data_IF_251865791351
#
_entry.id   IF_251865791351
#
_cell.length_a   1.000
_cell.length_b   1.000
_cell.length_c   1.000
_cell.angle_alpha   90.00
_cell.angle_beta   90.00
_cell.angle_gamma   90.00
#
_symmetry.space_group_name_H-M   'P 1'
#
loop_
_entity.id
_entity.type
_entity.pdbx_description
1 polymer ?
#
# COMPACT_ATOMS: atom_id res chain seq x y z
N UNK A 1 -0.36 -17.88 -4.34
CA UNK A 1 -1.37 -18.06 -5.28
C UNK A 1 -2.35 -17.15 -5.15
N UNK A 2 -2.94 -16.71 -5.78
CA UNK A 2 -4.43 -15.56 -5.70
C UNK A 2 -5.71 -16.00 -5.51
N UNK A 3 -5.93 -15.72 -4.59
CA UNK A 3 -7.79 -16.24 -4.26
C UNK A 3 -8.77 -15.20 -4.60
N UNK A 4 -9.81 -15.21 -5.41
CA UNK A 4 -10.57 -14.45 -6.09
C UNK A 4 -12.27 -14.39 -5.44
N UNK A 5 -12.23 -13.89 -4.21
CA UNK A 5 -13.76 -13.86 -3.46
C UNK A 5 -14.56 -13.19 -4.34
N UNK A 6 -16.05 -13.91 -4.34
CA UNK A 6 -17.04 -12.18 -4.87
C UNK A 6 -17.74 -12.32 -3.29
N UNK A 7 -18.51 -11.11 -2.81
CA UNK A 7 -19.14 -10.93 -1.66
C UNK A 7 -20.35 -10.11 -2.11
N UNK A 8 -21.22 -10.47 -2.37
CA UNK A 8 -22.67 -10.03 -2.08
C UNK A 8 -22.49 -9.06 -0.63
N UNK A 9 -23.30 -8.18 -0.57
CA UNK A 9 -24.01 -7.51 0.20
C UNK A 9 -25.43 -7.56 0.13
N UNK A 10 -26.11 -6.88 1.38
CA UNK A 10 -27.62 -7.65 1.29
C UNK A 10 -28.67 -6.01 1.12
N UNK A 11 -29.29 -6.13 0.55
CA UNK A 11 -30.32 -4.61 0.05
C UNK A 11 -30.17 -3.88 1.41
N UNK A 12 -29.84 -2.15 1.36
CA UNK A 12 -29.79 -1.37 1.84
C UNK A 12 -31.19 -1.16 2.17
N UNK A 13 -31.31 -0.12 3.32
CA UNK A 13 -32.98 0.12 3.38
C UNK A 13 -33.57 1.04 2.51
N UNK A 14 -33.13 1.92 1.72
CA UNK A 14 -32.92 2.75 0.42
C UNK A 14 -33.42 2.07 -0.72
N UNK A 15 -33.13 0.24 -0.85
CA UNK A 15 -33.09 -0.19 -1.68
C UNK A 15 -34.05 -1.42 -1.39
N UNK A 16 -35.11 -1.28 -0.43
CA UNK A 16 -36.16 -2.35 -0.05
C UNK A 16 -37.48 -2.38 -0.97
N UNK A 17 -37.49 -3.35 -1.63
CA UNK A 17 -38.47 -3.33 -2.99
C UNK A 17 -37.70 -3.21 -4.14
N UNK A 18 -36.44 -3.65 -4.34
CA UNK A 18 -35.81 -3.53 -5.07
C UNK A 18 -35.98 -5.01 -5.79
N UNK A 19 -35.94 -5.83 -6.52
CA UNK A 19 -35.46 -7.19 -6.90
C UNK A 19 -33.90 -7.69 -7.20
N UNK A 20 -34.01 -8.79 -5.94
CA UNK A 20 -32.53 -9.19 -5.20
C UNK A 20 -31.78 -9.97 -6.55
N UNK A 21 -30.70 -9.69 -7.05
CA UNK A 21 -29.93 -10.24 -7.79
C UNK A 21 -29.39 -11.79 -7.38
N UNK A 22 -29.52 -12.33 -7.61
CA UNK A 22 -29.09 -13.76 -7.23
C UNK A 22 -27.93 -13.99 -7.77
N UNK A 23 -27.37 -14.52 -6.69
CA UNK A 23 -25.42 -15.39 -6.83
C UNK A 23 -25.72 -16.63 -6.03
N UNK A 24 -25.21 -17.27 -7.04
CA UNK A 24 -24.66 -18.82 -6.63
C UNK A 24 -23.39 -19.06 -7.18
N UNK A 25 -22.99 -20.43 -6.38
CA UNK A 25 -21.57 -21.13 -7.03
C UNK A 25 -21.90 -22.43 -6.97
N UNK A 26 -21.90 -22.73 -8.12
CA UNK A 26 -22.23 -24.17 -8.90
C UNK A 26 -20.70 -24.96 -8.64
N UNK A 27 -20.95 -26.24 -8.35
CA UNK A 27 -19.69 -27.46 -8.42
C UNK A 27 -19.10 -26.89 -9.66
N UNK A 28 -17.80 -27.00 -8.81
CA UNK A 28 -16.27 -26.72 -9.60
C UNK A 28 -16.35 -24.98 -9.70
N UNK A 29 -16.77 -24.32 -8.79
CA UNK A 29 -16.09 -22.78 -8.40
C UNK A 29 -16.96 -21.80 -9.97
N UNK A 30 -17.96 -22.18 -10.45
CA UNK A 30 -18.82 -21.39 -10.91
C UNK A 30 -19.20 -20.95 -10.48
N UNK A 31 -19.52 -19.13 -11.03
CA UNK A 31 -20.44 -18.46 -10.25
C UNK A 31 -21.68 -17.96 -11.31
N UNK A 32 -22.91 -18.34 -10.90
CA UNK A 32 -24.20 -17.77 -11.69
C UNK A 32 -25.06 -16.42 -11.19
N UNK A 33 -25.42 -15.41 -11.96
CA UNK A 33 -26.01 -14.77 -11.16
C UNK A 33 -27.04 -14.71 -12.67
N UNK A 34 -28.31 -14.34 -11.66
CA UNK A 34 -29.75 -14.34 -11.84
C UNK A 34 -29.90 -15.76 -13.14
N UNK A 35 -29.81 -16.80 -12.38
CA UNK A 35 -29.94 -17.50 -13.15
C UNK A 35 -29.01 -18.19 -14.79
N UNK A 36 -28.53 -16.87 -15.47
CA UNK A 36 -28.51 -16.83 -16.78
C UNK A 36 -26.47 -16.17 -16.84
N UNK A 37 -26.22 -15.66 -16.53
CA UNK A 37 -24.97 -15.23 -16.69
C UNK A 37 -23.87 -16.04 -15.29
N UNK A 38 -22.72 -16.62 -16.52
CA UNK A 38 -21.76 -17.32 -15.59
C UNK A 38 -20.27 -17.07 -15.62
N UNK A 39 -19.73 -16.91 -14.47
CA UNK A 39 -18.18 -16.83 -14.33
C UNK A 39 -17.56 -17.70 -14.03
N UNK A 40 -16.17 -18.13 -14.08
CA UNK A 40 -15.40 -19.24 -13.31
C UNK A 40 -13.84 -18.31 -12.75
N UNK A 41 -13.90 -19.11 -12.31
CA UNK A 41 -11.89 -18.99 -11.34
C UNK A 41 -11.95 -18.40 -10.00
N UNK A 42 -13.43 -18.38 -9.35
CA UNK A 42 -13.61 -17.88 -8.03
C UNK A 42 -13.09 -18.83 -7.04
N UNK A 43 -12.14 -18.55 -6.15
CA UNK A 43 -12.62 -19.32 -4.69
C UNK A 43 -13.57 -19.72 -4.15
N UNK A 44 -14.50 -19.24 -4.09
CA UNK A 44 -15.95 -18.88 -3.49
C UNK A 44 -16.34 -17.79 -3.44
N UNK A 45 -17.95 -17.59 -2.61
CA UNK A 45 -18.83 -16.71 -2.34
C UNK A 45 -18.97 -16.70 -0.58
N UNK A 46 -18.80 -15.59 -0.43
CA UNK A 46 -18.52 -15.48 1.13
C UNK A 46 -19.79 -14.80 1.51
N UNK A 47 -19.89 -14.89 2.37
CA UNK A 47 -20.85 -14.44 3.59
C UNK A 47 -20.85 -13.28 3.68
N UNK A 48 -22.29 -12.43 3.86
CA UNK A 48 -22.88 -11.11 3.82
C UNK A 48 -22.53 -11.05 5.35
N UNK A 49 -22.41 -11.71 5.88
CA UNK A 49 -22.11 -11.39 7.15
C UNK A 49 -20.45 -11.35 7.45
N UNK A 50 -19.53 -10.11 8.39
CA UNK A 50 -18.30 -9.90 8.43
C UNK A 50 -17.95 -11.29 9.14
N UNK A 51 -18.19 -11.42 10.08
CA UNK A 51 -17.77 -13.00 10.68
C UNK A 51 -17.06 -13.74 10.03
N UNK A 52 -18.51 -14.28 9.46
CA UNK A 52 -18.14 -15.78 8.73
C UNK A 52 -17.43 -15.36 7.38
N UNK A 53 -17.23 -13.85 6.82
CA UNK A 53 -16.59 -13.71 5.35
C UNK A 53 -15.43 -13.58 5.86
N UNK A 54 -15.17 -13.72 7.37
CA UNK A 54 -13.91 -13.38 7.70
C UNK A 54 -13.11 -14.60 7.89
N UNK A 55 -13.48 -15.35 8.52
CA UNK A 55 -13.36 -17.79 8.66
C UNK A 55 -13.10 -17.84 7.38
N UNK A 56 -13.84 -17.83 6.56
CA UNK A 56 -14.08 -18.04 4.99
C UNK A 56 -12.80 -17.71 4.02
N UNK A 57 -12.14 -16.28 4.61
CA UNK A 57 -10.92 -15.75 3.34
C UNK A 57 -9.79 -15.61 3.93
N UNK A 58 -9.74 -14.83 5.05
CA UNK A 58 -8.40 -14.35 5.56
C UNK A 58 -7.78 -15.22 6.90
N UNK A 59 -9.14 -15.89 7.87
CA UNK A 59 -8.54 -16.12 9.35
C UNK A 59 -7.92 -17.55 9.11
N UNK A 60 -7.90 -18.30 7.58
CA UNK A 60 -6.91 -19.31 7.62
C UNK A 60 -5.32 -18.32 7.63
N UNK A 61 -5.21 -17.54 7.68
CA UNK A 61 -3.78 -16.70 7.43
C UNK A 61 -3.16 -16.64 8.14
N UNK A 62 -3.70 -16.23 9.28
CA UNK A 62 -3.87 -16.49 10.77
C UNK A 62 -2.48 -16.85 11.15
N UNK A 63 -2.03 -18.16 10.97
CA UNK A 63 -0.95 -18.89 11.55
C UNK A 63 0.18 -18.58 10.35
N UNK A 64 -0.10 -18.34 9.42
CA UNK A 64 0.65 -18.29 8.10
C UNK A 64 1.66 -16.53 8.57
N UNK A 65 0.94 -15.76 8.65
CA UNK A 65 1.42 -14.50 9.52
C UNK A 65 2.42 -14.29 10.31
N UNK A 66 1.50 -15.71 11.79
CA UNK A 66 2.64 -15.75 13.02
C UNK A 66 3.99 -16.41 12.55
N UNK A 67 4.47 -17.08 12.18
CA UNK A 67 4.52 -17.83 10.82
C UNK A 67 5.80 -17.21 10.57
N UNK A 68 5.69 -15.60 9.50
CA UNK A 68 6.33 -14.76 8.87
C UNK A 68 5.87 -14.67 7.52
N UNK A 69 4.09 -15.07 7.25
CA UNK A 69 4.35 -14.89 5.92
C UNK A 69 3.75 -13.85 5.72
N UNK A 70 3.91 -13.51 4.38
CA UNK A 70 3.47 -11.88 3.98
C UNK A 70 1.94 -12.37 3.38
N UNK A 71 1.10 -11.79 3.24
CA UNK A 71 0.10 -11.85 2.67
C UNK A 71 -0.50 -10.59 2.20
N UNK A 72 -1.55 -10.14 1.23
CA UNK A 72 -2.28 -9.38 1.33
C UNK A 72 -3.87 -9.35 0.90
N UNK A 73 -4.72 -8.65 1.52
CA UNK A 73 -6.42 -8.29 0.71
C UNK A 73 -6.58 -7.27 0.60
N UNK A 74 -7.32 -7.53 -0.87
CA UNK A 74 -7.86 -6.02 -1.66
C UNK A 74 -9.26 -6.46 -1.24
N UNK A 75 -10.26 -5.40 -1.04
CA UNK A 75 -11.27 -5.09 -1.03
C UNK A 75 -11.76 -4.24 -2.23
N UNK A 76 -12.57 -4.35 -3.38
CA UNK A 76 -12.94 -4.21 -4.97
C UNK A 76 -14.01 -4.26 -5.16
N UNK A 77 -14.49 -3.30 -5.96
CA UNK A 77 -16.44 -3.46 -6.21
C UNK A 77 -16.76 -1.62 -6.01
N UNK A 78 -18.13 -1.55 -6.87
CA UNK A 78 -18.43 -0.65 -7.44
C UNK A 78 -18.74 0.11 -6.11
N UNK A 79 -18.94 1.64 -5.92
CA UNK A 79 -18.96 2.22 -4.66
C UNK A 79 -20.33 2.00 -3.76
N UNK A 80 -20.60 1.95 -2.82
CA UNK A 80 -21.26 1.92 -2.29
C UNK A 80 -21.81 0.09 -2.02
N UNK A 81 -21.09 -0.92 -2.52
CA UNK A 81 -20.92 -2.33 -3.19
C UNK A 81 -20.41 -2.67 -1.38
N UNK A 82 -19.89 -2.11 -0.41
CA UNK A 82 -19.51 -2.84 1.04
C UNK A 82 -18.01 -2.68 1.37
N UNK A 83 -17.31 -2.58 0.38
CA UNK A 83 -15.83 -2.30 0.44
C UNK A 83 -15.22 -1.86 1.79
N UNK A 84 -15.63 -0.67 2.28
CA UNK A 84 -15.19 -0.07 3.41
C UNK A 84 -15.82 -0.84 5.11
N UNK A 85 -16.67 -1.37 4.82
CA UNK A 85 -17.37 -2.38 5.93
C UNK A 85 -17.12 -3.74 5.74
N UNK A 86 -16.82 -4.53 4.99
CA UNK A 86 -15.84 -5.39 4.59
C UNK A 86 -14.51 -5.52 5.37
N UNK A 87 -13.64 -4.48 5.03
CA UNK A 87 -12.66 -4.41 5.37
C UNK A 87 -12.24 -3.58 7.17
N UNK A 88 -13.05 -2.39 7.32
CA UNK A 88 -13.21 -2.11 8.61
C UNK A 88 -14.37 -2.16 9.15
N UNK A 89 -15.39 -2.80 8.91
CA UNK A 89 -16.64 -2.40 9.74
C UNK A 89 -17.45 -1.41 9.92
N UNK A 90 -18.61 -0.84 10.64
CA UNK A 90 -19.10 -0.27 10.62
C UNK A 90 -19.94 -0.20 12.02
N UNK A 91 -20.21 0.84 12.94
CA UNK A 91 -21.05 0.95 14.15
C UNK A 91 -20.72 -0.37 14.86
N UNK A 92 -21.28 -1.61 15.82
CA UNK A 92 -21.01 -2.87 16.02
C UNK A 92 -20.70 -3.95 15.74
N UNK A 93 -20.65 -3.79 14.18
CA UNK A 93 -20.10 -5.24 13.13
C UNK A 93 -18.77 -4.65 12.83
N UNK A 94 -17.75 -5.60 13.36
CA UNK A 94 -16.67 -5.79 13.34
C UNK A 94 -16.20 -5.82 12.03
N UNK A 95 -15.52 -5.24 11.13
CA UNK A 95 -14.88 -5.95 9.91
C UNK A 95 -13.52 -6.84 10.13
N UNK A 96 -12.88 -7.52 9.39
CA UNK A 96 -12.39 -8.22 8.99
C UNK A 96 -10.98 -7.60 9.44
N UNK A 97 -10.72 -6.41 9.00
CA UNK A 97 -9.47 -5.89 10.53
C UNK A 97 -9.34 -6.18 11.42
N UNK A 98 -10.55 -5.90 12.49
CA UNK A 98 -10.34 -6.27 13.53
C UNK A 98 -10.74 -7.33 14.40
N UNK A 99 -11.58 -8.34 13.49
CA UNK A 99 -11.35 -9.86 13.73
C UNK A 99 -9.90 -10.14 13.62
N UNK A 100 -9.09 -10.54 12.55
CA UNK A 100 -7.40 -10.56 12.13
C UNK A 100 -6.94 -10.07 13.40
N UNK A 101 -6.64 -8.75 13.53
CA UNK A 101 -6.17 -8.61 15.07
C UNK A 101 -6.23 -9.27 16.48
N UNK A 102 -7.45 -9.25 16.69
CA UNK A 102 -8.19 -9.69 18.02
C UNK A 102 -7.67 -11.46 17.67
N UNK A 103 -7.63 -12.05 16.73
CA UNK A 103 -7.16 -13.86 16.41
C UNK A 103 -5.66 -13.51 16.63
N UNK A 104 -4.93 -12.55 16.09
CA UNK A 104 -3.61 -12.61 16.13
C UNK A 104 -3.17 -12.20 17.56
N UNK A 105 -3.27 -11.88 18.32
CA UNK A 105 -3.02 -11.48 19.68
C UNK A 105 -3.97 -12.95 20.82
N UNK A 106 -4.96 -13.16 19.91
CA UNK A 106 -5.36 -14.76 20.73
C UNK A 106 -4.77 -15.77 20.74
N UNK A 107 -4.50 -16.18 19.75
CA UNK A 107 -3.63 -17.44 18.93
C UNK A 107 -2.00 -17.07 19.12
N UNK A 108 -1.44 -16.02 19.24
CA UNK A 108 -0.42 -15.93 19.84
C UNK A 108 0.02 -16.84 20.70
N UNK A 109 1.31 -17.46 20.46
CA UNK A 109 1.41 -18.03 22.17
C UNK A 109 3.25 -17.31 22.72
N UNK A 110 3.62 -15.89 22.07
CA UNK A 110 4.54 -14.98 22.59
C UNK A 110 4.17 -13.70 22.44
N UNK A 111 4.81 -13.01 23.60
CA UNK A 111 3.87 -11.49 23.39
C UNK A 111 4.43 -10.64 21.92
N UNK A 112 3.22 -10.18 21.28
CA UNK A 112 3.30 -9.26 20.37
C UNK A 112 3.48 -8.22 19.96
N UNK A 113 4.74 -7.74 19.06
CA UNK A 113 4.37 -6.53 18.78
C UNK A 113 4.27 -5.87 17.36
N UNK A 114 2.93 -5.05 17.35
CA UNK A 114 2.29 -4.77 15.86
C UNK A 114 2.91 -3.42 15.31
N UNK A 115 3.39 -3.61 14.34
CA UNK A 115 4.05 -2.26 13.97
C UNK A 115 2.77 -1.91 12.72
N UNK A 116 2.04 -0.73 12.75
CA UNK A 116 1.07 -0.58 12.08
C UNK A 116 1.41 0.37 11.28
N UNK A 117 1.32 0.43 10.05
CA UNK A 117 1.80 1.83 8.70
C UNK A 117 -0.04 2.29 8.49
N UNK A 118 -0.45 2.99 8.30
CA UNK A 118 -2.03 3.65 7.42
C UNK A 118 -1.68 5.04 7.10
N UNK A 119 -2.10 4.61 5.44
CA UNK A 119 -2.24 6.09 4.96
C UNK A 119 -3.49 5.97 3.14
N UNK A 120 -3.52 6.45 2.80
CA UNK A 120 -4.34 7.18 1.89
C UNK A 120 -3.42 7.45 0.43
N UNK A 121 -4.57 6.93 -0.58
CA UNK A 121 -4.02 7.44 -1.95
C UNK A 121 -5.30 8.14 -2.16
N UNK A 122 -5.13 9.52 -2.55
CA UNK A 122 -5.99 10.18 -2.84
C UNK A 122 -5.65 11.47 -4.10
N UNK A 123 -6.26 11.15 -4.84
CA UNK A 123 -5.49 12.32 -5.84
C UNK A 123 -4.32 12.61 -6.66
N UNK A 124 -3.90 11.07 -6.89
CA UNK A 124 -2.61 10.91 -7.41
C UNK A 124 -1.70 10.90 -6.38
N UNK A 125 -1.92 11.18 -5.06
CA UNK A 125 -0.78 11.64 -3.70
C UNK A 125 -1.12 11.00 -2.71
N UNK A 126 -0.08 10.48 -1.62
CA UNK A 126 -0.20 9.40 -0.73
C UNK A 126 -0.13 10.68 0.59
N UNK A 127 -1.13 10.39 1.71
CA UNK A 127 -1.26 11.04 3.08
C UNK A 127 -1.21 9.49 4.61
N UNK A 128 -0.40 10.10 5.01
CA UNK A 128 -0.56 9.38 6.37
C UNK A 128 -1.20 9.74 7.12
N UNK A 129 -1.62 8.37 7.21
CA UNK A 129 -2.97 8.50 7.97
C UNK A 129 -2.89 8.27 9.60
N UNK A 130 -1.76 8.23 9.86
CA UNK A 130 -1.46 8.01 11.19
C UNK A 130 0.33 9.36 11.47
N UNK A 131 0.18 9.91 10.65
CA UNK A 131 0.61 11.58 10.93
C UNK A 131 -0.09 12.49 10.03
N UNK A 132 -1.29 12.88 10.50
CA UNK A 132 -2.53 13.93 10.36
C UNK A 132 -1.99 14.10 8.72
N UNK A 133 -2.35 13.34 8.17
CA UNK A 133 -2.31 13.62 6.51
C UNK A 133 -0.82 14.25 6.04
N UNK A 134 -0.25 13.90 6.44
CA UNK A 134 1.56 14.18 6.22
C UNK A 134 1.70 14.08 4.51
N UNK A 135 2.15 14.65 3.39
CA UNK A 135 2.46 13.72 2.33
C UNK A 135 3.57 12.76 2.30
N UNK A 136 3.22 11.51 1.47
CA UNK A 136 4.12 10.71 1.43
C UNK A 136 4.47 10.38 -0.10
N UNK A 137 5.38 9.33 -0.39
CA UNK A 137 6.14 9.40 -1.62
C UNK A 137 5.94 8.04 -2.00
N UNK A 138 5.85 7.59 -3.15
CA UNK A 138 6.26 6.32 -3.07
C UNK A 138 7.50 6.12 -4.55
N UNK A 139 8.54 5.32 -3.98
CA UNK A 139 9.32 5.30 -4.56
C UNK A 139 10.22 3.59 -5.20
N UNK A 140 10.17 3.33 -5.92
CA UNK A 140 11.38 2.27 -6.39
C UNK A 140 12.66 2.55 -6.26
N UNK A 141 13.59 1.45 -5.25
CA UNK A 141 14.90 1.35 -5.54
C UNK A 141 15.77 0.77 -6.36
N UNK A 142 16.59 0.47 -6.64
CA UNK A 142 17.86 0.24 -7.65
C UNK A 142 17.40 -1.44 -7.79
N UNK A 143 16.78 -1.94 -6.41
CA UNK A 143 16.92 -3.64 -6.44
C UNK A 143 15.18 -3.78 -6.65
N UNK A 144 14.51 -2.81 -7.47
CA UNK A 144 13.03 -2.47 -7.74
C UNK A 144 12.37 -3.18 -6.63
N UNK A 145 12.43 -2.84 -5.23
CA UNK A 145 11.63 -2.93 -4.22
C UNK A 145 10.85 -1.28 -4.06
N UNK A 146 9.94 -1.61 -3.81
CA UNK A 146 8.95 -0.53 -3.53
C UNK A 146 8.59 0.00 -1.99
N UNK A 147 9.16 1.70 -1.88
CA UNK A 147 8.97 2.13 -0.77
C UNK A 147 8.08 2.96 -0.67
N UNK A 148 7.64 3.34 0.75
CA UNK A 148 6.08 4.56 0.91
C UNK A 148 7.25 5.86 1.47
N UNK A 149 7.61 6.89 1.57
CA UNK A 149 8.68 6.83 2.33
C UNK A 149 7.37 9.20 2.76
N UNK A 150 8.35 9.10 4.01
CA UNK A 150 7.60 10.79 4.42
C UNK A 150 7.93 11.12 3.59
N UNK A 151 7.62 12.91 3.33
CA UNK A 151 8.51 13.89 3.06
C UNK A 151 9.83 14.11 3.79
N UNK A 152 11.34 14.35 3.28
CA UNK A 152 12.55 14.97 3.70
C UNK A 152 12.19 15.84 4.45
N UNK A 153 12.63 15.92 5.93
CA UNK A 153 12.93 16.64 6.75
C UNK A 153 14.11 16.75 7.14
N UNK A 154 14.16 18.37 7.58
CA UNK A 154 15.55 18.46 8.10
C UNK A 154 15.62 18.99 9.65
N UNK A 155 16.84 18.38 10.32
CA UNK A 155 17.06 17.90 11.83
C UNK A 155 17.82 19.64 12.28
N UNK A 156 17.50 19.83 13.27
CA UNK A 156 18.19 20.95 14.20
C UNK A 156 19.79 21.27 14.24
N UNK A 157 20.38 20.08 13.84
CA UNK A 157 21.58 20.29 13.28
C UNK A 157 22.29 19.97 11.80
N UNK A 158 21.05 20.04 11.23
CA UNK A 158 21.80 19.97 9.66
C UNK A 158 21.41 18.42 8.79
N UNK A 159 20.99 17.71 9.75
CA UNK A 159 20.55 16.25 9.43
C UNK A 159 19.54 16.43 8.29
N UNK A 160 19.75 15.80 7.82
CA UNK A 160 18.68 14.87 6.29
C UNK A 160 17.77 13.95 6.62
N UNK A 161 16.86 14.08 7.37
CA UNK A 161 15.89 12.63 7.49
C UNK A 161 14.97 12.46 6.41
N UNK A 162 15.44 11.31 5.70
CA UNK A 162 14.47 10.68 4.82
C UNK A 162 13.96 9.23 5.61
N UNK A 163 12.66 9.13 5.85
CA UNK A 163 12.05 8.20 6.59
C UNK A 163 11.03 7.64 5.95
N UNK A 164 10.66 6.08 6.35
CA UNK A 164 9.39 6.06 5.83
C UNK A 164 7.94 6.31 6.58
N UNK A 165 6.97 6.08 6.44
CA UNK A 165 5.65 6.86 6.56
C UNK A 165 5.73 6.53 8.37
N UNK A 166 4.91 7.12 9.33
CA UNK A 166 4.67 6.78 9.95
C UNK A 166 4.25 5.01 11.12
N UNK A 167 5.35 4.85 11.57
CA UNK A 167 4.78 3.82 12.09
C UNK A 167 4.14 3.84 13.74
N UNK A 168 2.96 3.57 14.07
CA UNK A 168 2.49 3.43 15.16
C UNK A 168 3.30 1.83 15.79
N UNK A 169 2.84 1.63 17.13
CA UNK A 169 3.32 0.30 17.64
C UNK A 169 2.00 0.07 18.75
N UNK A 170 1.69 -1.39 18.28
CA UNK A 170 0.57 -2.16 19.51
C UNK A 170 0.95 -2.95 20.35
N UNK A 171 0.96 -3.60 21.82
CA UNK A 171 0.74 -4.56 22.60
C UNK A 171 0.00 -5.43 22.35
N UNK A 172 -1.35 -4.85 22.38
CA UNK A 172 -2.55 -5.71 22.30
C UNK A 172 -3.27 -5.38 21.54
N UNK A 173 -4.42 -6.07 21.28
CA UNK A 173 -5.58 -6.11 19.92
C UNK A 173 -6.08 -4.58 20.36
N UNK A 174 -6.59 -3.94 21.39
CA UNK A 174 -7.23 -2.88 21.68
C UNK A 174 -6.02 -2.13 21.26
N UNK A 175 -5.20 -1.59 21.96
CA UNK A 175 -3.97 -0.64 21.35
C UNK A 175 -3.60 -0.37 19.93
N UNK A 176 -3.79 -1.51 18.96
CA UNK A 176 -3.59 -2.21 17.53
C UNK A 176 -4.87 -1.33 17.13
N UNK A 177 -6.32 -1.68 17.88
CA UNK A 177 -7.41 -1.17 17.14
C UNK A 177 -7.66 0.01 17.49
N UNK A 178 -7.02 0.56 18.61
CA UNK A 178 -7.48 2.36 18.71
C UNK A 178 -6.54 3.19 17.96
N UNK A 179 -4.64 2.63 17.50
CA UNK A 179 -4.26 3.13 15.92
C UNK A 179 -4.71 2.76 15.02
N UNK A 180 -5.38 1.93 14.72
CA UNK A 180 -6.24 2.02 13.05
C UNK A 180 -7.49 2.77 13.39
N UNK A 181 -8.89 2.81 14.55
CA UNK A 181 -9.71 3.88 15.12
C UNK A 181 -8.99 5.46 15.01
N UNK A 182 -8.33 5.71 15.16
CA UNK A 182 -7.47 7.16 14.93
C UNK A 182 -7.16 7.18 13.37
N UNK A 183 -6.22 6.89 12.21
CA UNK A 183 -6.22 6.41 11.62
C UNK A 183 -7.79 6.89 10.36
N UNK A 184 -8.76 5.88 10.85
CA UNK A 184 -9.88 5.96 10.05
C UNK A 184 -11.02 7.11 10.44
N UNK A 185 -10.57 8.26 11.75
CA UNK A 185 -10.90 9.41 11.64
C UNK A 185 -10.61 10.66 10.85
N UNK A 186 -9.56 10.23 10.82
CA UNK A 186 -8.12 10.87 9.51
C UNK A 186 -8.93 10.94 8.00
N UNK A 187 -9.46 9.51 8.02
CA UNK A 187 -9.68 9.04 6.61
C UNK A 187 -11.27 10.18 6.40
N UNK A 188 -12.17 10.53 7.62
CA UNK A 188 -13.51 10.53 7.18
C UNK A 188 -13.70 12.08 7.48
N UNK A 189 -12.36 12.85 7.68
CA UNK A 189 -12.29 14.02 8.06
C UNK A 189 -11.77 15.24 6.45
N UNK A 190 -11.13 14.25 5.61
CA UNK A 190 -10.45 14.92 4.30
C UNK A 190 -10.93 15.45 3.53
N UNK A 191 -12.71 15.78 3.90
CA UNK A 191 -13.27 16.77 2.62
C UNK A 191 -14.69 16.87 3.54
N UNK A 192 -14.88 18.14 3.07
CA UNK A 192 -15.67 19.26 4.08
C UNK A 192 -16.98 19.46 3.27
N UNK A 193 -17.24 18.67 1.98
CA UNK A 193 -18.60 18.68 1.12
C UNK A 193 -19.39 17.07 1.32
N UNK A 194 -20.21 17.09 2.00
CA UNK A 194 -21.42 16.01 1.62
C UNK A 194 -21.59 15.13 0.97
N UNK A 195 -19.60 13.83 1.12
CA UNK A 195 -19.91 12.76 0.32
C UNK A 195 -18.99 11.87 1.36
N UNK A 196 -19.32 10.50 0.89
CA UNK A 196 -18.74 9.26 1.66
C UNK A 196 -16.83 9.46 1.29
N UNK A 197 -15.65 10.07 2.40
CA UNK A 197 -14.84 9.56 1.26
C UNK A 197 -14.13 8.72 1.14
N UNK A 198 -14.98 7.40 1.51
CA UNK A 198 -13.85 5.96 1.39
C UNK A 198 -14.15 5.71 -0.15
N UNK A 199 -15.07 6.15 -0.97
CA UNK A 199 -15.17 6.01 -2.08
C UNK A 199 -14.37 6.86 -2.92
N UNK A 200 -13.72 7.94 -2.47
CA UNK A 200 -12.81 8.77 -3.08
C UNK A 200 -11.28 8.49 -3.07
N UNK A 201 -10.86 7.57 -1.95
CA UNK A 201 -9.52 7.61 -1.47
C UNK A 201 -9.49 5.86 -1.46
N UNK A 202 -8.26 5.51 -2.09
CA UNK A 202 -7.87 3.82 -1.71
C UNK A 202 -6.76 4.05 -0.38
N UNK A 203 -7.09 3.37 0.89
CA UNK A 203 -6.57 3.07 1.96
C UNK A 203 -5.87 1.76 2.05
N UNK A 204 -4.62 1.78 2.50
CA UNK A 204 -3.24 0.88 2.52
C UNK A 204 -3.43 0.75 4.32
N UNK A 205 -3.74 -0.32 5.25
CA UNK A 205 -3.38 -1.10 6.32
C UNK A 205 -2.45 -1.49 6.31
N UNK A 206 -1.22 -1.60 6.25
CA UNK A 206 0.37 -2.28 6.67
C UNK A 206 0.22 -3.09 7.88
N UNK A 207 -0.20 -4.14 8.46
CA UNK A 207 0.21 -4.76 10.02
C UNK A 207 1.11 -5.96 10.03
N UNK A 208 2.53 -5.69 10.39
CA UNK A 208 3.50 -6.40 10.86
C UNK A 208 3.92 -6.38 11.77
N UNK A 209 4.27 -8.05 12.58
CA UNK A 209 4.74 -7.99 13.73
C UNK A 209 6.13 -8.25 13.37
N UNK A 210 6.65 -7.16 14.81
CA UNK A 210 7.88 -7.03 14.68
C UNK A 210 8.63 -7.31 16.21
N UNK A 211 9.65 -7.29 16.48
CA UNK A 211 10.39 -7.28 17.71
C UNK A 211 10.40 -6.01 18.39
N UNK A 212 10.56 -5.13 19.48
CA UNK A 212 11.10 -4.20 19.82
C UNK A 212 12.68 -4.01 19.21
N UNK A 213 13.50 -4.75 19.40
CA UNK A 213 15.15 -4.92 19.18
C UNK A 213 15.03 -4.55 17.49
N UNK A 214 13.57 -4.95 16.19
CA UNK A 214 13.96 -5.01 15.67
C UNK A 214 13.22 -3.11 14.78
N UNK A 215 12.10 -2.51 15.46
CA UNK A 215 11.85 -1.77 15.55
C UNK A 215 13.23 -0.64 16.11
N UNK A 216 13.73 -0.66 17.18
CA UNK A 216 14.72 -0.28 17.55
C UNK A 216 16.04 -0.07 16.18
N UNK A 217 16.77 -1.02 15.95
CA UNK A 217 17.32 -1.15 14.68
C UNK A 217 17.03 -0.70 13.27
N UNK A 218 15.72 -0.86 12.90
CA UNK A 218 15.41 0.16 11.95
C UNK A 218 15.49 1.95 12.17
N UNK A 219 15.05 2.29 13.48
CA UNK A 219 15.44 3.75 13.68
C UNK A 219 16.80 4.25 13.79
N UNK A 220 17.70 3.10 14.29
CA UNK A 220 19.17 3.62 14.31
C UNK A 220 19.61 3.87 12.50
N UNK A 221 19.15 2.41 12.15
CA UNK A 221 19.57 2.86 10.62
C UNK A 221 18.88 4.20 9.71
N UNK A 222 17.92 4.59 10.15
CA UNK A 222 17.06 5.70 9.79
C UNK A 222 18.39 7.22 10.23
N UNK A 223 18.19 7.54 11.69
CA UNK A 223 19.24 8.10 12.28
C UNK A 223 20.90 8.14 11.47
N UNK A 224 21.45 6.92 11.72
CA UNK A 224 22.75 7.17 10.74
C UNK A 224 23.03 8.03 9.79
N UNK A 225 21.45 7.18 8.42
CA UNK A 225 21.28 7.81 7.36
C UNK A 225 21.15 9.83 7.12
N UNK A 226 20.79 9.78 7.85
CA UNK A 226 20.29 11.13 8.50
C UNK A 226 21.56 12.36 8.41
N UNK A 227 22.83 11.52 8.39
CA UNK A 227 24.11 12.33 8.08
C UNK A 227 24.82 12.06 7.32
N UNK A 228 24.88 11.00 6.71
CA UNK A 228 25.42 10.75 5.07
C UNK A 228 24.90 11.91 4.44
N UNK A 229 23.71 12.21 4.04
CA UNK A 229 23.36 13.27 2.85
C UNK A 229 24.04 14.95 3.50
N UNK A 230 24.01 15.20 4.89
CA UNK A 230 25.13 16.84 4.56
C UNK A 230 26.56 16.74 4.74
N UNK A 231 27.17 15.38 5.09
CA UNK A 231 28.47 14.90 4.95
C UNK A 231 29.11 14.67 3.60
N UNK A 232 28.06 14.24 2.56
CA UNK A 232 28.25 14.18 1.30
C UNK A 232 28.05 15.20 0.36
N UNK A 233 27.00 15.76 0.92
CA UNK A 233 27.16 17.65 0.20
C UNK A 233 27.95 18.55 0.03
N UNK A 234 28.60 18.69 2.18
CA UNK A 234 29.88 19.28 2.35
C UNK A 234 30.88 18.99 1.50
N UNK A 235 31.11 17.69 0.86
CA UNK A 235 32.21 17.18 0.36
C UNK A 235 32.18 17.72 -0.80
N UNK A 236 31.03 17.10 -1.73
CA UNK A 236 30.67 17.93 -3.33
C UNK A 236 30.39 19.26 -3.26
N UNK A 237 29.91 20.29 -2.22
CA UNK A 237 30.01 22.01 -2.32
C UNK A 237 31.87 22.18 -2.36
N UNK A 238 32.52 21.88 -1.45
CA UNK A 238 33.97 22.10 -1.37
C UNK A 238 34.30 21.35 -2.79
N UNK A 239 34.12 20.51 -3.14
CA UNK A 239 34.83 20.05 -4.73
C UNK A 239 34.80 20.80 -5.58
N UNK A 240 33.04 21.34 -5.51
CA UNK A 240 32.79 22.00 -6.74
C UNK A 240 33.62 23.44 -6.41
N UNK A 241 33.58 23.96 -5.27
CA UNK A 241 34.17 25.03 -4.86
C UNK A 241 35.91 24.97 -5.83
N UNK A 242 37.08 23.91 -5.62
CA UNK A 242 37.87 23.52 -5.83
C UNK A 242 37.75 23.67 -7.27
N UNK A 243 37.11 23.56 -8.08
CA UNK A 243 36.99 22.77 -9.41
C UNK A 243 36.60 24.57 -10.08
N UNK A 244 35.24 24.94 -9.53
CA UNK A 244 35.47 26.62 -9.60
C UNK A 244 36.48 27.31 -10.31
N UNK A 245 37.66 27.14 -9.25
CA UNK A 245 38.70 28.17 -9.50
C UNK A 245 39.89 27.78 -10.34
N UNK A 246 39.70 26.13 -10.31
CA UNK A 246 40.67 25.74 -11.53
C UNK A 246 40.20 25.91 -13.17
N UNK A 247 38.76 26.70 -13.53
CA UNK A 247 38.67 26.60 -14.99
C UNK A 247 37.26 28.30 -14.71
N UNK A 248 37.56 28.82 -15.77
CA UNK A 248 37.11 29.92 -16.18
C UNK A 248 36.28 29.88 -17.58
N UNK A 249 34.92 30.22 -17.87
CA UNK A 249 34.18 30.32 -19.51
C UNK A 249 34.69 31.43 -20.09
N UNK A 250 35.53 31.06 -21.18
CA UNK A 250 35.55 32.14 -22.00
C UNK A 250 35.34 31.62 -23.59
N UNK A 251 34.35 32.55 -23.81
CA UNK A 251 33.44 32.03 -25.25
C UNK A 251 33.00 31.00 -24.61
N UNK A 252 32.00 31.21 -23.64
CA UNK A 252 30.86 29.86 -23.62
C UNK A 252 32.12 28.25 -23.38
N UNK A 253 33.32 27.88 -23.59
CA UNK A 253 34.15 27.32 -23.13
C UNK A 253 34.83 27.41 -21.91
N UNK A 254 35.10 26.20 -21.25
CA UNK A 254 35.86 26.48 -19.97
C UNK A 254 37.34 26.22 -20.64
N UNK A 255 37.83 27.29 -19.81
CA UNK A 255 40.00 27.09 -20.11
C UNK A 255 40.31 27.06 -18.67
N UNK A 256 41.55 26.31 -18.67
CA UNK A 256 42.40 25.96 -17.15
C UNK A 256 42.55 27.21 -17.25
N UNK A 257 42.46 27.54 -15.83
CA UNK A 257 43.06 29.34 -14.90
C UNK A 257 44.42 28.88 -15.12
N UNK A 258 45.11 27.71 -14.60
CA UNK A 258 46.67 27.43 -14.52
C UNK A 258 47.05 27.10 -12.73
N UNK A 259 46.16 27.82 -12.25
CA UNK A 259 45.49 27.34 -10.71
C UNK A 259 45.65 25.99 -10.50
N UNK A 260 46.41 25.27 -9.27
CA UNK A 260 46.45 24.10 -8.61
C UNK A 260 45.65 24.41 -7.18
N UNK A 261 44.61 22.86 -7.01
CA UNK A 261 44.29 22.99 -5.46
C UNK A 261 45.18 23.23 -4.54
N UNK A 262 45.37 24.17 -3.01
CA UNK A 262 45.74 23.92 -2.35
C UNK A 262 45.81 22.98 -1.22
N UNK A 263 47.27 22.37 -0.55
CA UNK A 263 47.22 21.41 0.11
C UNK A 263 45.87 21.42 1.07
N UNK A 264 46.00 22.63 1.52
CA UNK A 264 44.64 22.58 2.93
C UNK A 264 43.15 22.28 1.54
N UNK A 265 43.09 22.42 1.10
CA UNK A 265 41.59 22.43 0.38
C UNK A 265 41.58 20.70 0.06
N UNK A 266 42.64 20.08 -0.66
CA UNK A 266 43.14 18.44 -0.88
C UNK A 266 42.64 18.43 1.13
N UNK A 267 43.41 18.41 1.95
CA UNK A 267 43.31 17.61 2.93
C UNK A 267 41.72 17.74 3.39
N UNK A 268 41.47 18.83 3.33
CA UNK A 268 39.94 19.47 3.66
C UNK A 268 39.14 18.37 3.13
N UNK A 269 39.27 18.09 1.68
CA UNK A 269 38.31 17.19 0.81
C UNK A 269 38.41 15.35 1.39
N UNK A 270 40.12 15.25 1.60
CA UNK A 270 40.07 13.82 2.38
C UNK A 270 39.34 13.63 3.24
N UNK A 271 39.03 14.85 4.72
CA UNK A 271 38.60 14.62 5.55
C UNK A 271 37.05 14.76 5.78
N UNK A 272 36.54 14.94 4.49
CA UNK A 272 35.36 14.86 4.61
C UNK A 272 34.70 13.77 3.86
N UNK A 273 36.00 13.18 2.87
CA UNK A 273 35.61 12.15 2.54
C UNK A 273 35.32 11.02 3.14
N UNK A 274 36.56 11.02 4.39
CA UNK A 274 36.69 9.61 5.67
C UNK A 274 35.78 10.10 6.46
N UNK A 275 35.34 11.01 6.47
CA UNK A 275 34.05 10.95 7.22
C UNK A 275 32.82 10.69 6.65
N UNK A 276 32.32 11.12 5.11
CA UNK A 276 31.43 10.79 4.62
C UNK A 276 31.33 8.34 4.38
N UNK A 277 32.66 8.09 4.12
CA UNK A 277 33.05 6.84 4.17
C UNK A 277 32.73 6.03 5.44
N UNK A 278 33.00 6.76 6.69
CA UNK A 278 32.60 6.25 8.40
C UNK A 278 31.34 6.20 8.14
N UNK A 279 30.47 7.39 7.66
CA UNK A 279 29.38 7.19 8.16
C UNK A 279 28.52 6.23 7.21
N UNK A 280 29.14 6.23 5.88
CA UNK A 280 28.63 5.01 5.00
C UNK A 280 28.56 3.63 5.57
N UNK A 281 30.03 3.54 6.44
CA UNK A 281 30.15 2.02 7.12
C UNK A 281 29.21 1.94 8.44
N UNK A 282 28.91 2.61 9.16
CA UNK A 282 28.11 2.90 10.34
C UNK A 282 26.68 2.48 9.95
N UNK A 283 25.94 3.10 8.38
CA UNK A 283 24.81 2.61 8.02
C UNK A 283 24.85 1.28 7.51
N UNK A 284 25.74 0.63 6.63
CA UNK A 284 25.68 -0.55 6.56
C UNK A 284 25.93 -1.63 8.00
N UNK A 285 26.80 -1.40 9.27
CA UNK A 285 26.55 -2.16 10.12
C UNK A 285 25.01 -2.03 10.58
N UNK A 286 24.59 -1.34 10.68
CA UNK A 286 23.02 -0.85 11.19
C UNK A 286 22.10 -1.35 10.49
N UNK A 287 22.41 -1.73 8.81
CA UNK A 287 21.54 -2.39 8.30
C UNK A 287 21.69 -3.62 8.67
N UNK A 288 23.12 -4.60 8.85
CA UNK A 288 23.07 -5.46 8.63
C UNK A 288 22.63 -5.84 10.48
N UNK A 289 22.62 -5.18 11.27
CA UNK A 289 22.15 -5.52 12.87
C UNK A 289 20.55 -5.78 12.56
N UNK A 290 19.85 -4.59 11.38
CA UNK A 290 18.24 -4.70 11.30
C UNK A 290 18.16 -6.15 10.23
N UNK A 291 19.01 -6.86 9.50
CA UNK A 291 18.84 -8.70 9.04
C UNK A 291 18.85 -9.34 10.01
N UNK A 292 19.82 -9.56 11.12
CA UNK A 292 20.09 -10.27 12.04
C UNK A 292 18.80 -10.50 13.04
N UNK A 293 18.03 -8.98 13.45
CA UNK A 293 17.35 -8.92 14.11
C UNK A 293 16.08 -9.47 13.32
N UNK A 294 15.56 -8.74 12.30
CA UNK A 294 14.58 -9.58 11.14
C UNK A 294 14.31 -11.13 10.93
N UNK A 295 15.93 -11.79 11.16
CA UNK A 295 15.84 -13.35 11.19
C UNK A 295 15.17 -14.03 12.32
N UNK A 296 15.11 -13.21 13.51
CA UNK A 296 15.10 -13.35 15.44
C UNK A 296 13.19 -13.21 14.93
N UNK A 297 12.75 -12.72 14.53
CA UNK A 297 11.33 -11.92 14.37
C UNK A 297 10.81 -12.85 13.30
N UNK A 298 10.19 -14.18 13.78
CA UNK A 298 9.05 -15.23 13.64
C UNK A 298 8.20 -14.24 13.05
N UNK A 299 7.20 -13.40 13.09
CA UNK A 299 6.29 -12.81 12.44
C UNK A 299 6.64 -12.10 11.36
N UNK A 300 5.09 -12.09 10.35
CA UNK A 300 4.86 -11.55 9.32
C UNK A 300 4.07 -10.52 8.70
N UNK A 301 3.68 -10.10 7.82
CA UNK A 301 2.73 -8.94 7.37
C UNK A 301 1.76 -9.45 7.03
N UNK A 302 0.71 -8.60 6.97
CA UNK A 302 -0.78 -8.59 6.56
C UNK A 302 -0.96 -7.17 5.85
N UNK A 303 -1.37 -7.36 5.10
CA UNK A 303 -1.89 -5.68 3.83
C UNK A 303 -3.19 -5.79 3.83
N UNK A 304 -4.40 -5.13 4.01
CA UNK A 304 -5.69 -4.65 4.13
C UNK A 304 -5.52 -3.46 2.93
N UNK A 305 -6.56 -3.62 2.05
CA UNK A 305 -6.44 -2.87 1.28
C UNK A 305 -7.67 -2.33 0.39
N UNK A 306 -8.40 -1.24 0.69
CA UNK A 306 -9.79 -0.70 0.88
C UNK A 306 -10.17 0.14 -0.46
N UNK A 307 -10.00 -0.40 -1.73
CA UNK A 307 -10.09 0.18 -2.75
C UNK A 307 -10.90 1.93 -3.10
N UNK A 308 -10.95 2.53 -3.55
CA UNK A 308 -12.23 3.43 -3.82
C UNK A 308 -12.95 2.41 -5.14
N UNK A 309 -14.57 3.11 -5.06
CA UNK A 309 -15.41 2.87 -6.08
C UNK A 309 -14.93 2.59 -7.95
N UNK A 310 -15.02 1.54 -8.47
CA UNK A 310 -14.71 1.57 -9.03
C UNK A 310 -15.65 2.06 -10.75
N UNK A 311 -16.58 2.73 -10.29
CA UNK A 311 -17.70 3.48 -11.62
C UNK A 311 -18.09 5.47 -10.93
N UNK A 312 -17.08 5.43 -10.50
CA UNK A 312 -17.22 7.25 -10.24
C UNK A 312 -17.48 7.67 -11.50
N UNK A 313 -18.45 7.96 -12.28
CA UNK A 313 -19.33 8.40 -13.20
C UNK A 313 -20.40 9.25 -12.48
N UNK A 314 -20.00 10.29 -13.03
CA UNK A 314 -21.55 11.41 -11.61
C UNK A 314 -22.52 11.06 -12.17
N UNK A 315 -23.25 10.49 -12.09
CA UNK A 315 -24.94 10.37 -12.49
C UNK A 315 -25.12 11.40 -11.33
N UNK A 316 -25.61 12.80 -11.71
CA UNK A 316 -26.73 13.36 -11.23
C UNK A 316 -26.41 14.64 -10.52
N UNK A 317 -25.60 15.19 -10.19
CA UNK A 317 -25.30 16.41 -9.35
C UNK A 317 -24.04 17.25 -10.24
N UNK A 318 -24.32 19.07 -10.18
CA UNK A 318 -23.55 19.64 -10.74
C UNK A 318 -21.82 19.55 -10.11
N UNK A 319 -20.86 18.85 -10.52
CA UNK A 319 -19.80 18.70 -9.95
C UNK A 319 -18.99 20.00 -10.10
N UNK A 320 -18.59 20.61 -9.19
CA UNK A 320 -16.93 21.85 -9.19
C UNK A 320 -16.31 21.20 -9.70
N UNK A 321 -15.03 21.74 -10.32
CA UNK A 321 -13.65 21.74 -10.85
C UNK A 321 -13.16 20.62 -10.48
N UNK A 322 -13.34 21.07 -9.11
CA UNK A 322 -12.23 19.79 -7.37
C UNK A 322 -12.81 18.27 -8.00
N UNK A 323 -14.39 18.57 -7.61
CA UNK A 323 -14.36 17.07 -8.05
C UNK A 323 -14.50 16.17 -9.12
N UNK A 324 -14.17 16.53 -10.53
CA UNK A 324 -14.07 16.32 -11.63
C UNK A 324 -13.25 15.86 -11.98
N UNK A 325 -11.74 16.38 -11.13
CA UNK A 325 -10.27 16.26 -11.00
C UNK A 325 -9.97 14.98 -10.29
N UNK A 326 -11.03 14.80 -9.07
CA UNK A 326 -10.69 13.89 -8.20
C UNK A 326 -11.41 12.87 -9.19
N UNK A 327 -12.11 12.81 -9.24
CA UNK A 327 -12.98 11.83 -10.29
C UNK A 327 -12.09 10.67 -11.25
N UNK A 328 -11.24 11.97 -11.88
CA UNK A 328 -10.73 11.49 -12.95
C UNK A 328 -9.82 10.80 -12.47
N UNK A 329 -9.13 11.38 -11.38
CA UNK A 329 -7.62 10.28 -10.97
C UNK A 329 -8.30 8.79 -10.39
N UNK A 330 -9.24 8.96 -9.95
CA UNK A 330 -9.90 7.76 -9.13
C UNK A 330 -9.89 6.43 -9.91
N UNK A 331 -10.49 6.96 -11.39
CA UNK A 331 -10.60 6.21 -12.60
C UNK A 331 -9.58 5.54 -13.25
N UNK A 332 -8.45 6.74 -13.43
CA UNK A 332 -7.15 6.86 -13.79
C UNK A 332 -6.52 5.02 -12.90
N UNK A 333 -6.42 5.88 -11.66
CA UNK A 333 -5.40 4.81 -10.84
C UNK A 333 -6.13 3.02 -10.91
N UNK A 334 -7.48 2.90 -11.41
CA UNK A 334 -8.57 1.93 -11.40
C UNK A 334 -7.99 1.35 -12.88
N UNK A 335 -7.99 2.19 -13.83
CA UNK A 335 -7.90 2.11 -15.15
C UNK A 335 -6.14 1.02 -15.20
N UNK A 336 -5.50 1.78 -14.75
CA UNK A 336 -4.36 1.72 -14.64
C UNK A 336 -4.09 0.06 -14.01
N UNK A 337 -4.38 -0.25 -13.04
CA UNK A 337 -4.52 -1.21 -12.24
C UNK A 337 -5.14 -2.64 -13.36
N UNK A 338 -7.02 -1.99 -14.07
CA UNK A 338 -6.70 -2.93 -14.74
C UNK A 338 -6.02 -3.41 -16.02
N UNK A 339 -5.56 -2.48 -16.46
CA UNK A 339 -4.40 -2.82 -17.80
C UNK A 339 -3.20 -3.48 -17.33
N UNK A 340 -2.87 -3.31 -16.00
CA UNK A 340 -1.78 -4.12 -15.36
C UNK A 340 -2.01 -5.87 -15.02
N UNK A 341 -3.10 -6.19 -14.64
CA UNK A 341 -3.84 -7.62 -14.45
C UNK A 341 -4.18 -7.91 -16.02
N UNK A 342 -4.67 -6.63 -17.36
CA UNK A 342 -5.10 -7.43 -18.54
C UNK A 342 -3.50 -8.21 -19.26
N UNK A 343 -2.27 -7.33 -19.07
CA UNK A 343 -1.21 -7.42 -19.48
C UNK A 343 -0.74 -9.16 -18.60
N UNK A 344 -0.82 -9.07 -17.28
CA UNK A 344 -0.34 -10.39 -16.68
C UNK A 344 -1.23 -11.68 -17.55
N UNK A 345 -2.49 -11.33 -17.26
CA UNK A 345 -3.20 -12.75 -18.06
C UNK A 345 -3.46 -13.51 -19.57
N UNK A 346 -2.83 -12.04 -20.11
CA UNK A 346 -2.10 -12.62 -21.17
C UNK A 346 -1.00 -13.73 -21.46
N UNK A 347 -0.59 -14.14 -20.81
CA UNK A 347 1.03 -15.21 -20.23
C UNK A 347 1.63 -15.09 -21.12
N UNK A 348 2.36 -13.80 -21.65
CA UNK A 348 3.30 -12.99 -22.65
C UNK A 348 4.24 -12.39 -21.78
N UNK A 349 5.67 -12.24 -22.43
CA UNK A 349 6.76 -11.41 -22.39
C UNK A 349 6.48 -10.00 -22.67
N UNK A 350 5.37 -9.04 -21.62
CA UNK A 350 5.14 -8.11 -22.00
C UNK A 350 5.70 -6.92 -20.54
N UNK A 351 6.28 -5.78 -21.01
CA UNK A 351 6.22 -4.79 -19.96
C UNK A 351 4.97 -4.57 -19.17
N UNK A 352 4.89 -4.60 -17.99
CA UNK A 352 3.89 -4.84 -17.38
C UNK A 352 3.43 -3.15 -16.62
N UNK A 353 2.59 -2.06 -16.99
CA UNK A 353 2.55 -0.85 -16.82
C UNK A 353 2.55 -0.25 -15.17
N UNK A 354 2.97 -0.84 -14.65
CA UNK A 354 2.98 -0.65 -13.05
C UNK A 354 3.20 0.87 -12.31
N UNK A 355 3.89 1.62 -13.63
CA UNK A 355 4.35 3.09 -13.16
C UNK A 355 3.14 4.23 -13.63
N UNK A 356 2.32 3.28 -14.50
CA UNK A 356 1.18 4.65 -14.77
C UNK A 356 0.16 5.16 -13.95
N UNK A 357 0.26 4.31 -12.51
CA UNK A 357 -0.20 4.99 -11.18
C UNK A 357 0.76 4.84 -10.02
N UNK A 358 0.58 5.59 -9.24
CA UNK A 358 1.08 5.41 -7.56
C UNK A 358 0.53 4.42 -7.06
N UNK A 359 -0.73 3.67 -7.27
CA UNK A 359 -1.86 2.04 -6.75
C UNK A 359 -0.80 1.50 -7.20
N UNK A 360 -1.05 0.94 -8.64
CA UNK A 360 -0.31 -0.23 -9.41
C UNK A 360 1.30 0.15 -8.74
N UNK A 361 2.05 0.76 -8.77
CA UNK A 361 3.21 0.89 -8.33
C UNK A 361 3.64 0.15 -6.63
N UNK A 362 2.58 0.92 -5.55
CA UNK A 362 2.42 0.48 -4.92
C UNK A 362 2.19 -1.22 -4.60
N UNK A 363 1.23 -1.46 -5.46
CA UNK A 363 0.38 -2.71 -5.56
C UNK A 363 1.48 -3.66 -6.07
N UNK A 364 2.47 -3.45 -6.81
CA UNK A 364 3.51 -4.55 -7.81
C UNK A 364 3.61 -5.39 -7.00
N UNK A 365 4.28 -5.13 -5.75
CA UNK A 365 4.64 -6.71 -5.38
C UNK A 365 4.26 -7.93 -5.05
N UNK A 366 2.61 -7.34 -4.79
CA UNK A 366 1.84 -8.25 -4.27
C UNK A 366 0.69 -8.69 -5.98
N UNK A 367 1.21 -7.90 -6.58
CA UNK A 367 0.21 -8.19 -7.89
C UNK A 367 1.43 -9.51 -8.67
N UNK A 368 2.83 -9.16 -8.41
CA UNK A 368 3.48 -10.35 -9.09
C UNK A 368 3.37 -12.03 -8.83
N UNK A 369 3.52 -12.58 -10.19
CA UNK A 369 3.42 -14.09 -9.81
C UNK A 369 4.48 -14.78 -9.15
N UNK A 370 5.92 -14.17 -9.13
CA UNK A 370 7.14 -14.91 -8.84
C UNK A 370 7.47 -14.46 -7.29
N UNK A 371 5.89 -14.21 -6.62
CA UNK A 371 6.06 -13.25 -5.07
C UNK A 371 5.40 -14.53 -4.17
N UNK A 372 6.13 -15.48 -3.07
CA UNK A 372 5.19 -16.29 -2.37
C UNK A 372 4.08 -15.26 -1.65
N UNK A 373 3.84 -14.06 -1.72
CA UNK A 373 2.72 -14.15 -0.95
C UNK A 373 1.40 -14.42 -1.25
N UNK A 374 0.36 -14.33 -0.18
CA UNK A 374 -0.86 -15.07 -0.19
C UNK A 374 -1.63 -14.00 -0.44
N UNK A 375 -2.45 -13.53 -1.61
CA UNK A 375 -2.85 -12.67 -2.53
C UNK A 375 -4.37 -13.10 -2.44
N UNK A 376 -5.58 -12.17 -1.58
CA UNK A 376 -6.80 -11.98 -1.76
C UNK A 376 -7.56 -11.12 -2.07
N UNK A 377 -8.15 -11.08 -3.31
CA UNK A 377 -9.24 -10.52 -3.73
C UNK A 377 -10.61 -10.83 -3.32
N UNK A 378 -11.17 -9.47 -3.03
CA UNK A 378 -12.82 -9.87 -2.16
C UNK A 378 -13.49 -8.92 -3.14
N UNK A 379 -14.55 -9.42 -3.91
CA UNK A 379 -14.98 -8.53 -5.51
C UNK A 379 -16.67 -7.99 -4.25
N UNK A 380 -16.58 -7.03 -3.81
CA UNK A 380 -17.95 -6.75 -3.20
C UNK A 380 -18.78 -6.50 -4.37
N UNK A 381 -20.62 -7.10 -4.20
CA UNK A 381 -21.44 -6.28 -4.81
C UNK A 381 -22.45 -6.37 -4.40
N UNK A 382 -23.62 -5.29 -5.36
CA UNK A 382 -24.56 -5.08 -4.38
C UNK A 382 -25.50 -6.09 -5.08
N UNK A 383 -26.73 -6.58 -3.88
CA UNK A 383 -27.58 -7.05 -4.39
C UNK A 383 -29.03 -6.84 -4.96
N UNK A 384 -28.69 -5.43 -5.40
CA UNK A 384 -29.85 -4.69 -5.74
C UNK A 384 -30.07 -4.60 -6.80
N UNK A 385 -31.18 -5.26 -8.12
CA UNK A 385 -31.24 -5.35 -9.40
C UNK A 385 -30.71 -3.76 -10.15
N UNK A 386 -31.05 -2.77 -9.33
CA UNK A 386 -30.95 -1.46 -9.39
C UNK A 386 -29.33 -1.19 -10.21
N UNK A 387 -28.59 -2.27 -9.17
CA UNK A 387 -26.97 -1.99 -9.51
C UNK A 387 -26.54 -2.99 -9.94
N UNK A 388 -27.50 -4.22 -10.86
CA UNK A 388 -26.57 -5.08 -11.04
C UNK A 388 -25.55 -4.90 -12.67
N UNK A 389 -25.58 -3.88 -13.44
CA UNK A 389 -24.75 -3.90 -14.66
C UNK A 389 -23.22 -3.48 -13.38
N UNK A 390 -23.90 -2.83 -12.54
CA UNK A 390 -22.17 -2.34 -12.03
C UNK A 390 -21.66 -3.57 -11.12
N UNK A 391 -22.41 -4.80 -10.49
CA UNK A 391 -22.22 -5.98 -10.16
C UNK A 391 -21.49 -6.66 -10.67
N UNK A 392 -22.24 -6.95 -12.44
CA UNK A 392 -21.79 -7.47 -13.66
C UNK A 392 -20.00 -6.76 -14.09
N UNK A 393 -19.85 -5.42 -14.09
CA UNK A 393 -18.56 -5.18 -14.44
C UNK A 393 -17.98 -5.21 -13.57
N UNK A 394 -18.28 -5.14 -12.10
CA UNK A 394 -16.60 -5.79 -10.75
C UNK A 394 -16.88 -7.33 -10.68
N UNK A 395 -17.38 -8.35 -11.00
CA UNK A 395 -17.31 -9.52 -11.69
C UNK A 395 -16.75 -9.79 -12.75
N UNK A 396 -16.76 -9.44 -14.07
CA UNK A 396 -16.30 -9.59 -14.94
C UNK A 396 -14.53 -9.03 -14.72
N UNK A 397 -14.37 -7.79 -14.29
CA UNK A 397 -13.23 -7.44 -13.92
C UNK A 397 -12.57 -8.32 -12.67
N UNK A 398 -13.17 -9.05 -11.60
CA UNK A 398 -12.55 -10.15 -11.13
C UNK A 398 -12.47 -11.46 -11.56
N UNK A 399 -12.75 -11.90 -12.27
CA UNK A 399 -12.59 -12.91 -13.73
C UNK A 399 -11.10 -12.89 -14.60
N UNK A 400 -11.10 -11.55 -14.53
CA UNK A 400 -9.80 -10.99 -14.95
C UNK A 400 -8.81 -11.15 -14.48
N UNK A 401 -8.75 -10.68 -13.18
CA UNK A 401 -8.07 -11.03 -11.94
C UNK A 401 -7.65 -12.26 -11.71
N UNK A 402 -8.77 -13.39 -11.65
CA UNK A 402 -8.95 -14.78 -11.38
C UNK A 402 -7.81 -15.36 -12.17
N UNK A 403 -7.99 -15.20 -13.84
CA UNK A 403 -7.53 -16.12 -15.08
C UNK A 403 -5.49 -15.29 -14.98
N UNK A 404 -5.66 -13.95 -14.26
CA UNK A 404 -4.42 -13.26 -14.38
C UNK A 404 -3.33 -14.57 -13.19
N UNK A 405 -3.82 -15.07 -12.66
CA UNK A 405 -2.91 -16.04 -11.58
C UNK A 405 -3.77 -17.01 -11.52
N UNK A 406 -4.01 -17.68 -12.03
CA UNK A 406 -4.52 -19.53 -12.65
C UNK A 406 -2.88 -19.66 -12.75
N UNK A 407 -2.27 -20.55 -11.85
CA UNK A 407 -0.94 -21.80 -11.84
C UNK A 407 -1.26 -22.49 -13.25
N UNK A 408 -0.68 -22.31 -14.08
CA UNK A 408 -0.63 -23.35 -15.02
C UNK A 408 0.40 -24.48 -14.53
N UNK A 409 -0.59 -25.04 -13.72
CA UNK A 409 -0.76 -27.02 -13.58
C UNK A 409 -2.62 -27.05 -13.06
N UNK A 410 -2.58 -27.59 -14.53
CA UNK A 410 -2.93 -29.51 -13.97
C UNK A 410 -2.92 -29.77 -15.93
#
# INVERSE_FOLDING_TARGET
MTKVYIRPRPLATSEQGDKTIEYVIEEGGRLVVNSDKKFSGFAGLLSTENGEAYTQAIRPMVSGMLNGTTSCCFAYGHTNSGKTHTIFGYDSELGMCQRLVRDLFTESTKDLLVQVRFYELYNGQVFDLLNNRQPGFVREDAHGRIHVRSATTMGPNGEVLTQSLHAAYGDSAEAVLAIIRHGRSLRAEGTSELHHQSSRSHAVLELEIVTSALAKARQQVVLAQSCVVPLGKARDDLYIAIQSKLYVIVDGKATATGAEPSQEDQDRLDTLQSQVDAAEAEVAAMKAQVDAEKVKCSGGMFVLVDLSGAEYTGEGLTRNSKEHKEAREINSSLLALKECIRVQARQGTGHIPYRNSKLTLLLKCYLETDNPSSTIMITNVSSAETHLRKALDSIRYATLVASAFKTTQE
#
